data_IF_721661519135
#
_entry.id   IF_721661519135
#
_cell.length_a   1.000
_cell.length_b   1.000
_cell.length_c   1.000
_cell.angle_alpha   90.00
_cell.angle_beta   90.00
_cell.angle_gamma   90.00
#
_symmetry.space_group_name_H-M   'P 1'
#
loop_
_entity.id
_entity.type
_entity.pdbx_description
1 polymer ?
#
# COMPACT_ATOMS: atom_id res chain seq x y z
N UNK A 1 -66.43 -48.61 -3.78
CA UNK A 1 -66.15 -47.05 -3.30
C UNK A 1 -64.46 -47.01 -3.35
N UNK A 2 -63.52 -46.26 -3.81
CA UNK A 2 -61.92 -46.26 -3.09
C UNK A 2 -61.46 -45.20 -2.58
N UNK A 3 -60.59 -45.36 -2.09
CA UNK A 3 -60.27 -44.37 -0.41
C UNK A 3 -59.66 -42.87 -0.72
N UNK A 4 -59.75 -42.00 0.00
CA UNK A 4 -59.57 -40.79 -0.16
C UNK A 4 -57.88 -40.53 0.48
N UNK A 5 -56.99 -41.99 1.40
CA UNK A 5 -55.84 -41.86 1.61
C UNK A 5 -54.75 -41.90 0.38
N UNK A 6 -54.90 -41.88 -0.65
CA UNK A 6 -53.59 -41.68 -1.83
C UNK A 6 -54.09 -40.59 -2.47
N UNK A 7 -54.26 -39.64 -1.60
CA UNK A 7 -53.74 -38.01 -2.36
C UNK A 7 -52.69 -36.82 -1.69
N UNK A 8 -52.14 -37.51 -0.45
CA UNK A 8 -51.37 -36.93 0.28
C UNK A 8 -49.84 -37.57 0.11
N UNK A 9 -49.18 -37.52 -0.64
CA UNK A 9 -48.11 -38.33 -1.16
C UNK A 9 -47.33 -37.69 -2.50
N UNK A 10 -47.96 -36.23 -2.48
CA UNK A 10 -47.13 -35.69 -3.75
C UNK A 10 -47.11 -34.38 -4.25
N UNK A 11 -46.22 -33.97 -3.43
CA UNK A 11 -46.49 -32.24 -3.09
C UNK A 11 -45.32 -31.63 -2.55
N UNK A 12 -44.80 -32.46 -1.74
CA UNK A 12 -43.53 -31.31 -0.87
C UNK A 12 -41.89 -31.98 -1.16
N UNK A 13 -41.90 -33.19 -1.71
CA UNK A 13 -40.61 -33.18 -2.12
C UNK A 13 -40.16 -32.83 -3.70
N UNK A 14 -40.60 -31.63 -4.37
CA UNK A 14 -40.27 -31.21 -5.55
C UNK A 14 -39.40 -29.84 -5.55
N UNK A 15 -38.19 -30.15 -5.93
CA UNK A 15 -37.55 -29.58 -6.09
C UNK A 15 -36.93 -27.78 -5.31
N UNK A 16 -36.43 -27.86 -4.42
CA UNK A 16 -35.08 -27.20 -4.47
C UNK A 16 -34.35 -27.03 -5.02
N UNK A 17 -34.60 -27.14 -6.61
CA UNK A 17 -33.44 -26.97 -7.83
C UNK A 17 -32.92 -25.72 -7.33
N UNK A 18 -31.58 -26.31 -6.66
CA UNK A 18 -30.33 -24.69 -6.68
C UNK A 18 -29.64 -24.87 -7.71
N UNK A 19 -29.99 -24.22 -8.94
CA UNK A 19 -29.31 -23.64 -9.70
C UNK A 19 -28.00 -23.58 -9.37
N UNK A 20 -26.48 -24.16 -10.61
CA UNK A 20 -25.52 -24.06 -9.98
C UNK A 20 -24.72 -22.40 -10.14
N UNK A 21 -25.57 -22.02 -11.06
CA UNK A 21 -25.20 -20.17 -11.08
C UNK A 21 -25.73 -19.42 -9.40
N UNK A 22 -27.02 -20.09 -8.87
CA UNK A 22 -26.83 -19.33 -7.45
C UNK A 22 -26.24 -20.08 -6.49
N UNK A 23 -25.94 -21.40 -6.26
CA UNK A 23 -25.05 -21.45 -5.20
C UNK A 23 -22.98 -20.80 -5.69
N UNK A 24 -22.82 -20.65 -6.79
CA UNK A 24 -21.67 -19.72 -7.48
C UNK A 24 -21.84 -18.45 -6.64
N UNK A 25 -23.05 -17.97 -7.09
CA UNK A 25 -23.09 -16.42 -6.93
C UNK A 25 -23.04 -16.37 -5.04
N UNK A 26 -23.99 -17.10 -4.36
CA UNK A 26 -23.92 -17.09 -2.55
C UNK A 26 -22.19 -17.80 -2.16
N UNK A 27 -21.39 -18.46 -3.20
CA UNK A 27 -20.30 -18.53 -2.79
C UNK A 27 -19.46 -17.61 -3.01
N UNK A 28 -19.55 -16.73 -4.00
CA UNK A 28 -18.82 -15.77 -4.50
C UNK A 28 -18.93 -14.55 -3.57
N UNK A 29 -20.59 -14.23 -3.26
CA UNK A 29 -21.07 -13.08 -2.03
C UNK A 29 -20.62 -13.54 -0.51
N UNK A 30 -20.40 -14.86 -0.48
CA UNK A 30 -19.92 -15.25 1.20
C UNK A 30 -18.73 -15.23 1.32
N UNK A 31 -17.48 -15.47 0.22
CA UNK A 31 -16.86 -14.96 -0.02
C UNK A 31 -16.19 -13.94 0.26
N UNK A 32 -16.76 -12.97 -0.57
CA UNK A 32 -16.38 -11.68 -0.73
C UNK A 32 -16.76 -10.66 0.84
N UNK A 33 -17.81 -11.87 1.35
CA UNK A 33 -18.03 -11.23 2.65
C UNK A 33 -17.12 -11.66 3.56
N UNK A 34 -16.48 -12.73 3.34
CA UNK A 34 -15.36 -13.49 4.29
C UNK A 34 -14.19 -12.94 4.53
N UNK A 35 -14.04 -12.23 3.37
CA UNK A 35 -12.50 -11.37 2.70
C UNK A 35 -12.90 -9.96 3.41
N UNK A 36 -13.73 -9.51 3.37
CA UNK A 36 -14.17 -7.88 3.90
C UNK A 36 -14.03 -8.30 5.37
N UNK A 37 -14.21 -9.13 5.70
CA UNK A 37 -14.34 -9.38 7.24
C UNK A 37 -13.20 -9.27 7.99
N UNK A 38 -12.40 -10.43 6.82
CA UNK A 38 -10.32 -10.38 7.08
C UNK A 38 -10.07 -8.90 6.91
N UNK A 39 -10.24 -8.05 5.97
CA UNK A 39 -9.77 -7.33 4.97
C UNK A 39 -10.09 -5.75 6.58
N UNK A 40 -10.77 -6.07 6.97
CA UNK A 40 -11.45 -5.09 8.32
C UNK A 40 -10.25 -5.28 9.76
N UNK A 41 -9.90 -6.29 9.76
CA UNK A 41 -8.70 -6.47 10.91
C UNK A 41 -9.67 -6.31 12.08
N UNK A 42 -8.39 -6.27 12.88
CA UNK A 42 -9.00 -5.61 14.57
C UNK A 42 -9.71 -3.85 14.74
N UNK A 43 -9.69 -3.23 13.63
CA UNK A 43 -10.27 -1.73 13.84
C UNK A 43 -11.34 -2.29 14.56
N UNK A 44 -12.43 -3.03 14.37
CA UNK A 44 -14.31 -3.01 14.90
C UNK A 44 -13.20 -3.25 16.51
N UNK A 45 -12.96 -3.75 17.05
CA UNK A 45 -12.53 -4.27 18.23
C UNK A 45 -12.19 -3.22 19.38
N UNK A 46 -11.05 -2.34 18.70
CA UNK A 46 -10.80 -1.03 19.56
C UNK A 46 -10.31 0.02 18.83
N UNK A 47 -10.68 1.14 18.67
CA UNK A 47 -9.74 2.02 17.24
C UNK A 47 -9.61 2.79 18.03
N UNK A 48 -8.72 2.43 19.16
CA UNK A 48 -6.88 3.31 20.22
C UNK A 48 -6.32 2.43 20.31
N UNK A 49 -6.47 0.66 19.98
CA UNK A 49 -5.67 -0.11 19.62
C UNK A 49 -5.22 -0.37 18.33
N UNK A 50 -4.97 1.06 17.58
CA UNK A 50 -4.51 0.60 16.01
C UNK A 50 -2.97 0.45 15.79
N UNK A 51 -2.41 -0.66 15.82
CA UNK A 51 -1.09 -0.45 15.51
C UNK A 51 -0.79 0.02 14.16
N UNK A 52 -1.16 0.92 13.61
CA UNK A 52 -1.02 2.17 12.49
C UNK A 52 0.70 2.27 12.03
N UNK A 53 0.73 2.01 11.09
CA UNK A 53 2.34 3.06 10.88
C UNK A 53 2.36 3.95 10.86
N UNK A 54 1.32 4.89 11.01
CA UNK A 54 0.82 6.33 10.70
C UNK A 54 0.92 6.96 11.93
N UNK A 55 0.63 6.60 12.31
CA UNK A 55 0.21 7.11 14.03
C UNK A 55 1.85 6.59 15.35
N UNK A 56 2.11 7.69 15.05
CA UNK A 56 3.67 7.76 16.07
C UNK A 56 3.30 7.91 17.46
N UNK A 57 3.91 6.60 18.07
CA UNK A 57 3.69 7.32 19.81
C UNK A 57 5.43 6.95 19.93
N UNK A 58 5.72 8.29 20.86
CA UNK A 58 6.74 8.79 21.03
C UNK A 58 7.69 9.52 19.86
N UNK A 59 8.64 10.51 20.74
CA UNK A 59 9.62 11.16 19.74
C UNK A 59 10.64 10.72 18.80
N UNK A 60 10.80 9.59 18.69
CA UNK A 60 11.87 8.97 17.69
C UNK A 60 10.74 8.26 16.50
N UNK A 61 9.58 7.75 16.96
CA UNK A 61 8.89 7.41 16.16
C UNK A 61 8.31 8.65 15.15
N UNK A 62 8.12 9.93 15.70
CA UNK A 62 7.24 10.81 14.89
C UNK A 62 8.75 11.70 14.18
N UNK A 63 9.65 11.40 14.76
CA UNK A 63 10.60 12.16 13.18
C UNK A 63 10.85 11.27 12.92
N UNK A 64 10.92 10.09 12.62
CA UNK A 64 10.88 9.06 11.89
C UNK A 64 9.75 9.24 10.67
N UNK A 65 8.61 9.26 10.90
CA UNK A 65 7.58 9.75 10.28
C UNK A 65 7.60 10.84 9.29
N UNK A 66 8.00 11.89 10.27
CA UNK A 66 8.25 13.09 9.12
C UNK A 66 9.11 12.58 8.36
N UNK A 67 10.58 12.48 8.00
CA UNK A 67 11.39 11.94 7.42
C UNK A 67 10.81 10.99 6.20
N UNK A 68 10.20 10.01 6.20
CA UNK A 68 9.40 9.19 5.32
C UNK A 68 8.21 9.74 4.51
N UNK A 69 7.23 10.66 5.25
CA UNK A 69 6.38 11.53 4.20
C UNK A 69 7.35 12.97 3.56
N UNK A 70 8.35 13.58 3.56
CA UNK A 70 8.95 13.49 2.97
C UNK A 70 9.94 13.28 2.04
N UNK A 71 10.01 12.15 2.13
CA UNK A 71 10.77 11.18 1.18
C UNK A 71 9.46 10.56 0.24
N UNK A 72 8.48 10.48 0.40
CA UNK A 72 7.79 9.58 0.11
C UNK A 72 6.90 10.51 -1.23
N UNK A 73 7.18 11.84 -0.70
CA UNK A 73 5.68 13.02 -1.08
C UNK A 73 7.02 13.27 -2.39
N UNK A 74 8.47 13.45 -2.15
CA UNK A 74 9.34 14.11 -2.75
C UNK A 74 9.46 12.97 -4.11
N UNK A 75 9.82 11.80 -3.80
CA UNK A 75 9.65 10.66 -4.39
C UNK A 75 8.42 10.71 -5.37
N UNK A 76 7.19 10.84 -5.20
CA UNK A 76 6.26 10.93 -5.23
C UNK A 76 5.90 11.88 -6.55
N UNK A 77 6.48 13.42 -6.23
CA UNK A 77 6.63 14.43 -7.02
C UNK A 77 7.62 13.85 -8.26
N UNK A 78 9.04 13.39 -8.21
CA UNK A 78 9.99 13.00 -9.12
C UNK A 78 8.62 12.62 -10.46
N UNK A 79 8.15 11.06 -9.51
CA UNK A 79 7.57 10.08 -10.15
C UNK A 79 6.23 10.75 -11.23
N UNK A 80 5.78 11.22 -10.74
CA UNK A 80 4.61 11.94 -11.50
C UNK A 80 5.31 12.63 -12.72
N UNK A 81 6.02 13.47 -12.61
CA UNK A 81 7.33 14.07 -13.24
C UNK A 81 7.36 13.38 -14.67
N UNK A 82 8.36 12.46 -14.53
CA UNK A 82 8.89 11.35 -15.07
C UNK A 82 8.09 10.71 -16.32
N UNK A 83 6.61 9.74 -15.37
CA UNK A 83 5.69 9.51 -15.84
C UNK A 83 4.84 10.30 -16.78
N UNK A 84 4.40 11.74 -16.67
CA UNK A 84 3.88 12.54 -17.19
C UNK A 84 4.78 13.16 -18.42
N UNK A 85 6.23 13.08 -18.20
CA UNK A 85 6.95 13.60 -19.40
C UNK A 85 7.05 12.61 -20.38
N UNK A 86 7.24 10.89 -19.86
CA UNK A 86 6.97 9.44 -20.88
C UNK A 86 5.46 9.84 -21.68
N UNK A 87 4.50 9.39 -20.99
CA UNK A 87 3.04 9.82 -21.44
C UNK A 87 3.16 11.30 -22.36
N UNK A 88 3.41 12.28 -22.46
CA UNK A 88 3.44 13.26 -23.13
C UNK A 88 4.43 12.96 -24.39
N UNK A 89 5.73 12.46 -24.42
CA UNK A 89 6.40 11.87 -24.78
C UNK A 89 5.77 10.89 -26.47
N UNK A 90 5.12 10.14 -25.23
CA UNK A 90 4.34 9.25 -26.45
C UNK A 90 3.17 9.28 -26.86
N UNK A 91 2.73 10.57 -26.71
CA UNK A 91 1.42 11.30 -26.86
C UNK A 91 1.96 12.13 -28.51
N UNK A 92 2.99 12.65 -28.33
CA UNK A 92 3.55 14.52 -28.68
C UNK A 92 3.93 13.50 -30.27
N UNK A 93 5.17 12.49 -29.93
CA UNK A 93 6.09 11.97 -30.86
C UNK A 93 5.65 10.46 -31.15
N UNK A 94 4.23 10.48 -31.23
CA UNK A 94 3.75 9.10 -31.42
C UNK A 94 4.09 9.39 -33.35
N UNK A 95 4.47 8.35 -34.06
CA UNK A 95 4.40 8.39 -35.88
C UNK A 95 3.20 8.61 -35.69
N UNK A 96 2.75 9.05 -37.02
CA UNK A 96 1.43 9.20 -37.80
C UNK A 96 1.52 8.82 -39.12
N UNK A 97 2.56 9.11 -39.77
CA UNK A 97 2.87 9.09 -41.16
C UNK A 97 4.53 8.02 -41.61
N UNK A 98 4.65 7.16 -42.62
CA UNK A 98 5.55 6.09 -42.64
C UNK A 98 6.83 7.10 -43.47
N UNK A 99 6.65 8.16 -43.84
CA UNK A 99 7.38 8.85 -44.59
C UNK A 99 8.48 10.34 -43.84
N UNK A 100 8.20 10.17 -42.40
CA UNK A 100 8.50 11.22 -41.76
C UNK A 100 9.74 10.13 -41.00
N UNK A 101 10.96 10.91 -41.39
CA UNK A 101 12.56 10.57 -40.41
C UNK A 101 12.55 11.68 -39.38
N UNK A 102 13.16 11.28 -38.33
CA UNK A 102 13.04 12.16 -37.11
C UNK A 102 14.44 12.77 -37.05
N UNK A 103 14.46 13.98 -36.30
CA UNK A 103 15.46 15.40 -36.73
C UNK A 103 16.65 13.91 -35.85
N UNK A 104 17.80 13.69 -36.25
CA UNK A 104 18.70 13.51 -35.26
C UNK A 104 19.25 14.32 -34.81
N UNK A 105 19.08 15.29 -33.15
CA UNK A 105 20.00 15.59 -32.66
C UNK A 105 20.90 14.71 -31.80
N UNK A 106 22.11 15.28 -32.00
CA UNK A 106 22.88 14.87 -31.08
C UNK A 106 23.32 15.72 -29.72
N UNK A 107 23.10 14.34 -28.31
CA UNK A 107 23.30 14.55 -27.13
C UNK A 107 23.33 16.48 -26.07
N UNK A 108 22.76 16.77 -25.57
CA UNK A 108 22.54 18.21 -24.74
C UNK A 108 23.85 17.69 -23.48
N UNK A 109 25.06 18.39 -23.92
CA UNK A 109 25.83 17.91 -22.13
C UNK A 109 25.47 18.73 -21.57
N UNK A 110 24.68 20.17 -21.36
CA UNK A 110 24.08 20.62 -20.32
C UNK A 110 22.89 20.52 -19.93
N UNK A 111 22.45 19.86 -20.65
CA UNK A 111 21.06 18.83 -19.68
C UNK A 111 21.43 17.86 -19.34
N UNK A 112 22.35 17.03 -19.55
CA UNK A 112 22.83 15.73 -19.36
C UNK A 112 23.84 15.92 -17.73
N UNK A 113 24.69 17.11 -17.73
CA UNK A 113 25.31 17.65 -16.18
C UNK A 113 24.32 17.57 -15.23
N UNK A 114 22.82 18.79 -15.99
CA UNK A 114 21.41 19.24 -15.21
C UNK A 114 21.21 17.76 -14.22
N UNK A 115 20.81 16.75 -15.09
CA UNK A 115 19.92 16.29 -14.53
C UNK A 115 20.72 14.86 -13.43
N UNK A 116 22.03 14.70 -13.81
CA UNK A 116 23.17 14.62 -13.20
C UNK A 116 22.96 14.93 -11.31
N UNK A 117 23.41 16.08 -11.75
CA UNK A 117 23.42 16.71 -10.25
C UNK A 117 22.46 16.96 -9.70
N UNK A 118 21.55 17.15 -10.21
CA UNK A 118 20.15 17.33 -9.85
C UNK A 118 19.65 15.77 -8.44
N UNK A 119 19.30 14.78 -8.58
CA UNK A 119 19.17 13.45 -8.15
C UNK A 119 20.28 13.60 -7.26
N UNK A 120 21.93 13.51 -7.13
CA UNK A 120 23.13 13.28 -6.39
C UNK A 120 22.58 14.32 -5.77
N UNK A 121 22.53 16.05 -5.36
CA UNK A 121 21.92 16.81 -4.03
C UNK A 121 20.87 16.15 -3.60
N UNK A 122 19.59 15.67 -4.44
CA UNK A 122 18.60 15.16 -3.44
C UNK A 122 18.80 14.12 -3.04
N UNK A 123 19.85 13.26 -2.86
CA UNK A 123 20.28 12.36 -2.15
C UNK A 123 20.83 12.68 -1.03
N UNK A 124 21.72 13.47 -1.67
CA UNK A 124 22.63 13.91 0.47
C UNK A 124 21.91 14.07 0.89
N UNK A 125 21.19 15.14 0.22
CA UNK A 125 20.31 16.38 1.39
C UNK A 125 19.27 14.93 2.30
N UNK A 126 18.71 13.67 2.11
CA UNK A 126 17.78 12.62 2.35
C UNK A 126 18.73 11.98 2.85
N UNK A 127 19.92 12.33 2.82
CA UNK A 127 20.97 11.46 3.73
C UNK A 127 21.77 11.54 5.04
N UNK A 128 21.74 13.32 4.89
CA UNK A 128 21.59 14.10 6.37
C UNK A 128 20.83 13.84 7.27
N UNK A 129 19.50 14.29 6.56
CA UNK A 129 18.11 14.12 7.84
C UNK A 129 18.30 12.82 7.87
N UNK A 130 18.41 11.53 7.12
CA UNK A 130 18.63 10.54 7.87
C UNK A 130 19.30 9.79 9.06
N UNK A 131 20.60 10.15 8.83
CA UNK A 131 22.02 10.20 9.77
C UNK A 131 21.83 11.15 10.69
N UNK A 132 20.73 12.33 10.83
CA UNK A 132 20.31 12.35 12.11
C UNK A 132 19.65 12.28 12.94
N UNK A 133 18.76 11.51 11.88
CA UNK A 133 17.20 11.31 12.86
C UNK A 133 18.19 9.52 13.79
N UNK A 134 19.15 9.13 13.18
CA UNK A 134 19.93 7.66 13.52
C UNK A 134 20.56 8.10 14.53
N UNK A 135 21.07 9.10 15.06
CA UNK A 135 22.05 9.63 15.93
C UNK A 135 21.26 10.11 17.31
N UNK A 136 19.78 10.43 17.23
CA UNK A 136 18.37 11.12 17.63
C UNK A 136 17.99 10.08 18.46
N UNK A 137 18.24 8.74 17.25
CA UNK A 137 17.27 7.29 18.25
C UNK A 137 18.24 6.65 18.70
N UNK A 138 19.91 6.76 18.46
CA UNK A 138 20.53 6.07 19.30
C UNK A 138 20.83 6.54 20.91
N UNK A 139 20.73 7.61 20.90
CA UNK A 139 21.10 8.71 22.24
C UNK A 139 20.28 8.47 23.75
N UNK A 140 20.56 7.92 24.49
CA UNK A 140 19.67 7.22 25.87
C UNK A 140 19.48 9.04 26.12
N UNK A 141 17.80 9.43 26.48
CA UNK A 141 17.27 10.65 27.33
C UNK A 141 18.01 11.09 28.38
N UNK A 142 19.35 11.91 28.52
CA UNK A 142 20.08 11.88 29.94
C UNK A 142 19.32 12.72 31.24
N UNK A 143 17.82 12.99 31.13
CA UNK A 143 17.29 13.24 32.24
C UNK A 143 15.57 12.67 32.06
N UNK A 144 16.33 11.41 33.04
CA UNK A 144 15.06 10.43 33.33
C UNK A 144 15.06 10.28 35.22
N UNK A 145 14.28 11.01 35.15
CA UNK A 145 13.93 10.45 36.76
C UNK A 145 12.67 9.06 36.86
N UNK A 146 12.43 8.98 35.83
CA UNK A 146 11.27 7.76 35.35
C UNK A 146 11.65 7.04 34.44
N UNK A 147 13.09 6.21 34.55
CA UNK A 147 13.32 5.25 33.48
C UNK A 147 12.87 3.84 34.03
N UNK A 148 11.93 3.44 33.37
CA UNK A 148 12.14 1.77 33.26
C UNK A 148 13.35 1.31 32.39
N UNK A 149 13.74 0.01 33.24
CA UNK A 149 14.68 -1.15 32.17
C UNK A 149 13.27 -1.76 31.96
N UNK A 150 13.11 -2.39 30.72
CA UNK A 150 12.77 -3.32 30.31
C UNK A 150 13.53 -4.57 29.46
N UNK A 151 13.69 -5.57 30.14
CA UNK A 151 14.18 -7.07 29.16
C UNK A 151 12.90 -7.24 28.16
N UNK A 152 13.67 -7.88 27.71
CA UNK A 152 12.83 -8.27 26.46
C UNK A 152 13.36 -9.90 25.61
N UNK A 153 12.85 -10.94 26.06
CA UNK A 153 13.60 -12.14 25.37
C UNK A 153 13.02 -12.48 24.41
N UNK A 154 13.63 -12.25 23.25
CA UNK A 154 12.90 -12.88 21.78
C UNK A 154 13.58 -14.33 22.32
N UNK A 155 12.31 -15.52 21.71
CA UNK A 155 12.33 -16.75 21.33
C UNK A 155 11.79 -17.24 19.55
N UNK A 156 11.70 -18.58 19.43
CA UNK A 156 12.27 -18.61 18.48
C UNK A 156 10.90 -18.19 17.12
N UNK A 157 9.40 -18.23 17.78
CA UNK A 157 8.41 -17.93 17.41
C UNK A 157 7.59 -17.35 18.23
N UNK A 158 8.18 -16.30 19.05
CA UNK A 158 7.69 -15.89 20.09
C UNK A 158 8.54 -14.82 21.14
N UNK A 159 7.65 -13.79 21.91
CA UNK A 159 8.81 -12.97 22.70
C UNK A 159 7.93 -13.02 24.57
#
# INVERSE_FOLDING_TARGET
MPDMVSMKNRGVLGSVFINSSQTQKILLLLMSLALAVLATGCFIIDPNANQSTFQPLGPVADRQLTIFWWILIGGAIVFVLVEGALIYALIKFRRRDDDELPKQVHGNKRLEILWTIIPAIVVIAFSIASIDALFYSADVPKDSDKTVTLEAIGHQWWF
#
